data_IF_500796661899
#
_entry.id   IF_500796661899
#
_cell.length_a   1.000
_cell.length_b   1.000
_cell.length_c   1.000
_cell.angle_alpha   90.00
_cell.angle_beta   90.00
_cell.angle_gamma   90.00
#
_symmetry.space_group_name_H-M   'P 1'
#
loop_
_entity.id
_entity.type
_entity.pdbx_description
1 polymer ?
#
# COMPACT_ATOMS: atom_id res chain seq x y z
N UNK A 1 -6.25 6.75 -22.20
CA UNK A 1 -5.39 6.00 -21.42
C UNK A 1 -6.05 6.71 -20.43
N UNK A 2 -6.56 6.24 -18.95
CA UNK A 2 -6.91 6.73 -17.98
C UNK A 2 -5.25 6.40 -16.53
N UNK A 3 -4.98 7.13 -16.22
CA UNK A 3 -3.98 6.75 -15.44
C UNK A 3 -3.99 5.91 -14.49
N UNK A 4 -4.95 5.33 -14.04
CA UNK A 4 -5.00 4.53 -13.10
C UNK A 4 -5.76 3.10 -13.67
N UNK A 5 -5.29 3.08 -14.53
CA UNK A 5 -6.29 1.78 -15.42
C UNK A 5 -5.09 1.01 -16.36
N UNK A 6 -3.57 1.98 -16.19
CA UNK A 6 -2.54 1.56 -17.04
C UNK A 6 -1.85 0.69 -16.87
N UNK A 7 -1.71 -0.05 -17.42
CA UNK A 7 -0.33 -1.45 -16.85
C UNK A 7 1.15 -1.06 -15.75
N UNK A 8 1.36 0.95 -16.55
CA UNK A 8 2.66 1.28 -16.29
C UNK A 8 2.41 1.90 -15.09
N UNK A 9 1.37 1.91 -14.36
CA UNK A 9 1.03 2.50 -13.10
C UNK A 9 1.05 1.83 -11.90
N UNK A 10 0.51 0.52 -12.15
CA UNK A 10 0.49 -0.43 -11.50
C UNK A 10 2.44 -1.63 -11.35
N UNK A 11 2.68 -1.11 -12.60
CA UNK A 11 4.44 -1.60 -12.15
C UNK A 11 4.68 -0.52 -11.74
N UNK A 12 4.63 0.80 -11.81
CA UNK A 12 5.33 2.06 -10.92
C UNK A 12 5.09 1.80 -9.27
N UNK A 13 3.85 1.12 -9.42
CA UNK A 13 3.22 1.16 -7.58
C UNK A 13 4.28 -0.01 -7.24
N UNK A 14 3.88 -1.19 -8.00
CA UNK A 14 4.92 -2.39 -7.59
C UNK A 14 6.15 -1.91 -6.98
N UNK A 15 7.11 -0.95 -8.05
CA UNK A 15 8.31 -0.36 -7.87
C UNK A 15 8.02 0.58 -6.53
N UNK A 16 7.31 0.95 -6.06
CA UNK A 16 6.97 1.58 -5.11
C UNK A 16 7.17 0.99 -3.18
N UNK A 17 6.25 -0.69 -3.67
CA UNK A 17 6.07 -1.37 -3.09
C UNK A 17 7.14 -2.09 -2.31
N UNK A 18 7.80 -2.19 -3.39
CA UNK A 18 9.35 -3.07 -3.42
C UNK A 18 10.30 -1.81 -2.48
N UNK A 19 10.50 -0.50 -2.84
CA UNK A 19 11.08 0.57 -1.60
C UNK A 19 10.85 0.09 -0.75
N UNK A 20 8.88 0.59 -0.34
CA UNK A 20 9.11 0.27 0.92
C UNK A 20 8.66 -0.70 1.79
N UNK A 21 8.79 -1.90 1.29
CA UNK A 21 9.20 -3.61 1.84
C UNK A 21 10.33 -3.16 2.96
N UNK A 22 11.24 -2.82 1.58
CA UNK A 22 12.84 -2.48 1.85
C UNK A 22 12.85 -1.41 3.09
N UNK A 23 12.82 -0.34 2.77
CA UNK A 23 12.51 0.82 3.74
C UNK A 23 12.14 0.17 5.36
N UNK A 24 10.83 -0.78 5.30
CA UNK A 24 10.25 -1.35 6.12
C UNK A 24 10.82 -2.44 7.13
N UNK A 25 11.82 -3.26 6.38
CA UNK A 25 12.91 -4.37 7.04
C UNK A 25 14.25 -3.74 8.00
N UNK A 26 14.75 -2.50 6.89
CA UNK A 26 15.62 -1.66 7.81
C UNK A 26 15.14 -0.90 8.79
N UNK A 27 15.86 -1.08 10.30
CA UNK A 27 15.47 -0.06 11.89
C UNK A 27 15.36 1.44 10.94
N UNK A 28 14.77 1.87 10.07
CA UNK A 28 14.89 2.82 10.12
C UNK A 28 13.79 4.25 10.87
N UNK A 29 14.72 4.74 12.17
CA UNK A 29 13.92 5.42 12.76
C UNK A 29 12.75 6.32 12.71
N UNK A 30 12.88 7.08 11.24
CA UNK A 30 11.45 7.41 11.48
C UNK A 30 10.11 6.18 10.70
N UNK A 31 10.74 5.70 11.22
CA UNK A 31 9.19 4.07 10.36
C UNK A 31 9.13 4.05 12.07
N UNK A 32 10.08 3.34 12.53
CA UNK A 32 9.99 2.81 14.01
C UNK A 32 9.21 4.12 15.16
N UNK A 33 9.32 5.27 14.86
CA UNK A 33 8.66 6.10 15.49
C UNK A 33 7.42 6.34 15.24
N UNK A 34 6.96 6.12 13.74
CA UNK A 34 5.65 6.31 13.34
C UNK A 34 4.94 5.05 14.10
N UNK A 35 5.67 3.52 14.03
CA UNK A 35 5.06 2.58 14.52
C UNK A 35 4.90 2.43 16.19
N UNK A 36 6.09 3.06 16.81
CA UNK A 36 5.58 3.15 17.80
C UNK A 36 4.66 4.13 18.41
N UNK A 37 4.29 5.18 17.98
CA UNK A 37 3.17 7.12 17.91
C UNK A 37 2.06 5.78 17.61
N UNK A 38 1.85 5.09 16.80
CA UNK A 38 0.61 4.10 16.04
C UNK A 38 -0.09 3.39 16.92
N UNK A 39 1.03 2.60 17.79
CA UNK A 39 0.99 1.72 18.86
C UNK A 39 1.09 0.38 17.88
N UNK A 40 1.92 -0.06 17.15
CA UNK A 40 1.85 -0.79 16.24
C UNK A 40 2.81 -2.21 17.21
N UNK A 41 2.22 -3.22 17.88
CA UNK A 41 2.94 -4.19 18.42
C UNK A 41 4.03 -4.52 17.60
N UNK A 42 5.47 -4.54 18.30
CA UNK A 42 6.54 -5.47 17.60
C UNK A 42 6.55 -6.66 16.93
N UNK A 43 5.27 -7.44 17.77
CA UNK A 43 5.43 -9.12 16.93
C UNK A 43 4.92 -8.73 15.45
N UNK A 44 4.20 -7.54 15.25
CA UNK A 44 3.24 -6.87 13.71
C UNK A 44 4.12 -6.33 12.94
N UNK A 45 5.16 -5.99 12.89
CA UNK A 45 5.57 -5.02 12.57
C UNK A 45 6.52 -5.89 11.44
N UNK A 46 6.81 -7.15 11.56
CA UNK A 46 7.62 -8.08 10.38
C UNK A 46 6.68 -8.30 8.97
N UNK A 47 4.87 -8.59 9.60
CA UNK A 47 4.24 -9.10 8.62
C UNK A 47 4.05 -7.20 7.60
N UNK A 48 4.07 -6.03 8.00
CA UNK A 48 4.74 -4.83 6.86
C UNK A 48 5.10 -5.30 5.53
N UNK A 49 6.69 -5.53 6.13
CA UNK A 49 7.77 -5.76 4.84
C UNK A 49 7.02 -6.61 4.25
N UNK A 50 6.50 -7.86 4.56
CA UNK A 50 6.04 -8.89 3.76
C UNK A 50 4.82 -8.62 3.34
N UNK A 51 3.79 -8.52 3.21
CA UNK A 51 2.43 -7.38 3.30
C UNK A 51 3.05 -6.61 1.87
N UNK A 52 3.95 -5.94 2.07
CA UNK A 52 4.34 -4.99 0.61
C UNK A 52 5.06 -5.78 -0.36
N UNK A 53 5.84 -6.34 -0.43
CA UNK A 53 6.09 -7.31 -1.04
C UNK A 53 5.33 -8.61 -2.25
N UNK A 54 4.52 -8.98 -0.85
CA UNK A 54 3.33 -9.68 -1.84
C UNK A 54 2.76 -8.52 -2.71
N UNK A 55 2.52 -7.59 -2.08
CA UNK A 55 1.32 -6.91 -3.09
C UNK A 55 2.37 -5.94 -4.38
N UNK A 56 3.72 -6.23 -4.19
CA UNK A 56 4.26 -5.67 -5.51
C UNK A 56 4.50 -6.96 -6.51
N UNK A 57 4.09 -8.10 -6.20
CA UNK A 57 4.35 -9.36 -6.99
C UNK A 57 2.56 -9.01 -7.65
N UNK A 58 1.80 -9.11 -6.75
CA UNK A 58 0.24 -9.13 -7.40
C UNK A 58 -0.10 -7.92 -8.34
N UNK A 59 1.13 -6.91 -8.07
CA UNK A 59 0.87 -5.42 -9.07
C UNK A 59 1.44 -5.73 -10.52
N UNK A 60 2.61 -6.53 -10.11
CA UNK A 60 3.77 -7.19 -11.20
C UNK A 60 2.56 -7.83 -11.97
N UNK A 61 1.87 -8.40 -11.56
CA UNK A 61 0.96 -9.66 -12.46
C UNK A 61 0.23 -9.31 -13.70
N UNK A 62 -0.01 -7.89 -13.60
CA UNK A 62 -1.28 -6.78 -14.25
C UNK A 62 -1.07 -7.24 -15.58
N UNK A 63 -0.16 -8.10 -16.35
CA UNK A 63 -0.26 -8.21 -18.02
C UNK A 63 -0.45 -9.53 -18.07
N UNK A 64 -0.19 -10.55 -16.98
CA UNK A 64 -0.43 -11.46 -17.19
C UNK A 64 -1.70 -12.88 -16.27
N UNK A 65 -2.05 -11.98 -15.29
CA UNK A 65 -3.13 -12.14 -14.34
C UNK A 65 -4.02 -10.66 -13.98
N UNK A 66 -4.71 -10.00 -14.70
CA UNK A 66 -5.02 -8.61 -14.37
C UNK A 66 -6.46 -8.73 -13.15
N UNK A 67 -6.90 -9.76 -13.05
CA UNK A 67 -8.07 -10.03 -11.76
C UNK A 67 -6.92 -9.87 -11.08
N UNK A 68 -5.93 -10.88 -10.14
CA UNK A 68 -5.15 -10.79 -9.43
C UNK A 68 -4.81 -9.56 -9.28
N UNK A 69 -4.40 -8.46 -10.03
CA UNK A 69 -3.92 -7.06 -9.87
C UNK A 69 -4.64 -6.37 -8.95
N UNK A 70 -6.28 -6.75 -9.79
CA UNK A 70 -7.18 -5.70 -9.05
C UNK A 70 -7.73 -6.50 -7.58
N UNK A 71 -7.53 -7.95 -7.39
CA UNK A 71 -7.47 -8.50 -5.92
C UNK A 71 -6.47 -7.50 -5.50
N UNK A 72 -5.40 -6.95 -6.10
CA UNK A 72 -4.08 -6.82 -5.14
C UNK A 72 -4.60 -5.49 -4.87
N UNK A 73 -5.26 -4.54 -5.41
CA UNK A 73 -4.91 -3.36 -5.37
C UNK A 73 -6.51 -3.05 -4.51
N UNK A 74 -7.35 -4.03 -4.16
CA UNK A 74 -8.81 -4.43 -3.33
C UNK A 74 -7.71 -4.63 -1.76
N UNK A 75 -7.13 -5.35 -1.65
CA UNK A 75 -6.05 -6.12 -0.58
C UNK A 75 -5.44 -4.90 -0.09
N UNK A 76 -4.33 -3.58 -0.48
CA UNK A 76 -4.10 -2.38 -0.70
C UNK A 76 -5.44 -1.43 -0.10
N UNK A 77 -6.21 -1.41 -0.83
CA UNK A 77 -7.49 -1.02 0.09
C UNK A 77 -8.09 -1.11 1.34
N UNK A 78 -7.67 -2.55 1.69
CA UNK A 78 -8.32 -2.91 2.91
C UNK A 78 -7.26 -2.43 4.26
N UNK A 79 -5.82 -2.80 3.55
CA UNK A 79 -4.49 -2.21 3.96
C UNK A 79 -4.45 -0.81 4.56
N UNK A 80 -5.00 0.07 3.47
CA UNK A 80 -4.95 1.66 3.73
C UNK A 80 -6.01 2.09 4.62
N UNK A 81 -7.48 1.32 4.76
CA UNK A 81 -8.05 1.95 5.49
C UNK A 81 -7.65 1.37 6.93
N UNK A 82 -6.98 0.02 7.14
CA UNK A 82 -6.87 0.04 8.90
C UNK A 82 -5.66 0.93 9.01
N UNK A 83 -4.65 1.81 7.65
CA UNK A 83 -3.76 2.14 8.19
C UNK A 83 -4.09 3.51 8.83
N UNK A 84 -5.26 4.47 7.83
CA UNK A 84 -5.66 5.67 8.21
C UNK A 84 -6.45 5.12 9.38
N UNK A 85 -7.15 4.20 9.72
CA UNK A 85 -7.88 3.74 10.95
C UNK A 85 -6.90 4.19 12.56
N UNK A 86 -5.26 3.52 12.19
CA UNK A 86 -4.90 3.74 13.21
C UNK A 86 -4.19 4.99 13.40
N UNK A 87 -3.97 5.60 12.34
CA UNK A 87 -3.94 7.44 12.70
C UNK A 87 -5.15 7.75 13.51
N UNK A 88 -6.57 7.54 12.50
CA UNK A 88 -7.58 8.24 13.46
C UNK A 88 -7.65 7.84 15.20
N UNK A 89 -7.41 6.44 15.44
CA UNK A 89 -7.11 6.05 16.36
C UNK A 89 -6.12 6.54 17.72
N UNK A 90 -4.85 6.70 17.03
CA UNK A 90 -4.06 7.64 17.46
C UNK A 90 -3.82 9.20 17.86
N UNK A 91 -4.87 9.63 17.15
CA UNK A 91 -5.17 11.14 17.13
C UNK A 91 -4.39 12.14 16.50
N UNK A 92 -3.64 10.51 15.14
CA UNK A 92 -2.64 11.70 14.63
C UNK A 92 -3.05 12.56 12.89
N UNK A 93 -3.60 13.08 13.22
CA UNK A 93 -3.94 14.38 12.33
C UNK A 93 -2.98 15.24 11.65
N UNK A 94 -1.47 14.88 11.77
CA UNK A 94 -0.41 15.80 11.29
C UNK A 94 -0.26 15.37 9.66
N UNK A 95 0.47 15.63 9.04
CA UNK A 95 1.26 15.20 7.80
C UNK A 95 1.45 13.82 7.33
N UNK A 96 1.41 13.09 8.82
CA UNK A 96 1.75 11.77 8.44
C UNK A 96 0.85 11.01 8.13
N UNK A 97 -0.99 10.91 8.04
CA UNK A 97 -1.90 10.93 7.61
C UNK A 97 -2.02 10.73 6.56
N UNK A 98 -1.29 11.69 5.53
CA UNK A 98 -1.99 12.28 4.50
C UNK A 98 -1.75 11.50 3.42
N UNK A 99 -0.19 10.35 3.67
CA UNK A 99 -0.04 9.47 3.01
C UNK A 99 -0.95 8.31 2.65
N UNK A 100 -1.24 7.94 3.74
CA UNK A 100 -2.33 7.02 4.06
C UNK A 100 -3.96 7.17 3.64
N UNK A 101 -4.62 8.64 3.31
CA UNK A 101 -5.57 9.05 2.87
C UNK A 101 -5.47 9.22 1.76
N UNK A 102 -4.25 9.25 0.96
CA UNK A 102 -3.81 9.26 -0.23
C UNK A 102 -3.89 8.19 -1.17
N UNK A 103 -3.06 6.86 -0.80
CA UNK A 103 -3.09 5.71 -1.14
C UNK A 103 -4.23 4.61 -0.84
N UNK A 104 -5.43 5.25 -0.04
CA UNK A 104 -6.85 4.89 0.14
C UNK A 104 -7.52 5.00 -1.06
N UNK A 105 -7.61 6.08 -1.47
CA UNK A 105 -8.55 7.23 -2.29
C UNK A 105 -7.82 6.08 -3.75
N UNK A 106 -6.63 6.18 -3.65
CA UNK A 106 -5.34 5.32 -5.09
C UNK A 106 -6.23 4.12 -5.22
N UNK A 107 -5.85 3.71 -4.27
CA UNK A 107 -6.08 2.15 -4.77
C UNK A 107 -7.49 1.70 -4.23
N UNK A 108 -8.80 2.69 -4.08
CA UNK A 108 -9.70 2.28 -4.00
C UNK A 108 -10.34 2.57 -5.40
N UNK A 109 -10.12 3.91 -5.97
CA UNK A 109 -10.06 4.13 -7.56
C UNK A 109 -9.68 2.81 -8.49
N UNK A 110 -8.78 2.39 -8.23
CA UNK A 110 -7.72 1.19 -8.99
C UNK A 110 -9.04 -0.11 -8.86
N UNK A 111 -9.08 0.07 -7.54
CA UNK A 111 -10.03 -1.09 -7.34
C UNK A 111 -11.72 -1.68 -8.25
N UNK A 112 -11.54 0.09 -8.00
CA UNK A 112 -13.45 0.13 -8.88
C UNK A 112 -12.85 0.24 -10.35
N UNK A 113 -12.51 0.50 -10.52
CA UNK A 113 -12.18 0.37 -12.39
C UNK A 113 -11.46 -0.40 -13.03
N UNK A 114 -10.31 -1.29 -12.00
CA UNK A 114 -9.69 -2.44 -12.44
C UNK A 114 -8.58 -1.94 -13.63
N UNK A 115 -7.55 -2.88 -14.05
CA UNK A 115 -6.79 -2.64 -15.22
C UNK A 115 -7.19 -2.71 -16.51
N UNK A 116 -6.61 -1.80 -17.48
CA UNK A 116 -6.99 -1.95 -18.87
C UNK A 116 -6.56 -3.83 -19.18
N UNK A 117 -7.80 -4.14 -19.55
CA UNK A 117 -6.86 -5.39 -20.74
C UNK A 117 -6.11 -4.93 -22.05
N UNK A 118 -5.21 -5.67 -22.16
CA UNK A 118 -4.77 -5.20 -23.31
C UNK A 118 -5.08 -6.43 -24.52
#
# INVERSE_FOLDING_TARGET
>A
MSVVTSPKTYVALAAFQVGDAVACTIPLRPIKELLDDLGVPETVRPVLPVAKAASAVGLLSVTRFPALARLTTAMLTLYFVLALGAHMRARDFSVRAIPAAAFLALFAVMTARGPERT
#
